data_IF_695505817084
#
_entry.id   IF_695505817084
#
_cell.length_a   1.000
_cell.length_b   1.000
_cell.length_c   1.000
_cell.angle_alpha   90.00
_cell.angle_beta   90.00
_cell.angle_gamma   90.00
#
_symmetry.space_group_name_H-M   'P 1'
#
loop_
_entity.id
_entity.type
_entity.pdbx_description
1 polymer ?
#
# COMPACT_ATOMS: atom_id res chain seq x y z
N UNK A 1 -27.72 8.79 81.61
CA UNK A 1 -28.59 7.62 81.91
C UNK A 1 -27.60 7.07 82.35
N UNK A 2 -26.21 6.36 81.58
CA UNK A 2 -24.91 5.77 81.99
C UNK A 2 -24.19 6.18 83.24
N UNK A 3 -23.80 7.64 83.27
CA UNK A 3 -22.65 7.44 84.55
C UNK A 3 -23.30 7.47 85.91
N UNK A 4 -24.51 6.98 86.23
CA UNK A 4 -25.48 7.03 87.30
C UNK A 4 -25.05 5.61 87.56
N UNK A 5 -24.77 4.99 86.99
CA UNK A 5 -24.83 3.54 87.47
C UNK A 5 -23.66 3.30 88.12
N UNK A 6 -22.49 4.14 87.86
CA UNK A 6 -21.07 3.87 88.36
C UNK A 6 -20.68 4.98 89.40
N UNK A 7 -21.40 5.36 89.57
CA UNK A 7 -21.97 6.82 90.82
C UNK A 7 -23.07 6.18 91.68
N UNK A 8 -24.39 5.38 91.71
CA UNK A 8 -25.05 4.89 92.31
C UNK A 8 -23.87 3.61 93.02
N UNK A 9 -23.32 2.83 92.21
CA UNK A 9 -22.49 2.50 92.65
C UNK A 9 -20.99 1.98 93.89
N UNK A 10 -21.16 3.69 93.80
CA UNK A 10 -19.93 5.12 94.38
C UNK A 10 -20.63 4.96 96.29
N UNK A 11 -21.75 5.39 95.89
CA UNK A 11 -22.44 5.86 97.51
C UNK A 11 -23.15 4.40 98.36
N UNK A 12 -23.41 3.32 97.77
CA UNK A 12 -24.12 2.19 98.26
C UNK A 12 -22.28 1.40 99.40
N UNK A 13 -22.31 1.81 100.48
CA UNK A 13 -21.84 0.60 101.63
C UNK A 13 -22.94 0.14 102.81
N UNK A 14 -23.12 -1.06 102.60
CA UNK A 14 -23.84 -1.50 103.62
C UNK A 14 -23.51 -1.88 104.77
N UNK A 15 -23.10 -0.74 105.65
CA UNK A 15 -22.15 -1.02 107.00
C UNK A 15 -23.15 -1.26 108.10
N UNK A 16 -24.39 -2.15 107.66
CA UNK A 16 -25.50 -2.86 108.32
C UNK A 16 -25.90 -4.01 107.97
N UNK A 17 -25.55 -5.12 109.05
CA UNK A 17 -26.28 -5.93 108.74
C UNK A 17 -27.58 -6.41 108.84
N UNK A 18 -28.42 -6.81 107.91
CA UNK A 18 -29.70 -7.12 107.18
C UNK A 18 -29.09 -8.81 107.43
N UNK A 19 -30.59 -9.18 107.91
CA UNK A 19 -30.69 -10.71 108.18
C UNK A 19 -30.53 -11.88 106.87
N UNK A 20 -29.26 -12.17 107.07
CA UNK A 20 -29.35 -13.53 106.00
C UNK A 20 -28.07 -13.27 104.94
N UNK A 21 -27.57 -11.94 104.75
CA UNK A 21 -26.71 -11.44 103.64
C UNK A 21 -25.26 -10.92 104.81
N UNK A 22 -23.45 -11.47 104.62
CA UNK A 22 -22.76 -11.13 105.04
C UNK A 22 -22.16 -9.77 104.24
N UNK A 23 -22.23 -8.58 104.84
CA UNK A 23 -21.73 -7.17 103.98
C UNK A 23 -20.80 -7.04 103.45
N UNK A 24 -19.47 -7.51 103.73
CA UNK A 24 -18.35 -7.58 103.20
C UNK A 24 -18.47 -8.65 102.24
N UNK A 25 -19.42 -9.44 102.14
CA UNK A 25 -19.14 -10.54 100.50
C UNK A 25 -19.39 -9.76 99.63
N UNK A 26 -20.83 -8.49 100.18
CA UNK A 26 -22.10 -8.30 99.17
C UNK A 26 -20.53 -6.33 98.85
N UNK A 27 -20.41 -5.79 99.35
CA UNK A 27 -19.28 -4.78 99.16
C UNK A 27 -18.13 -5.46 98.13
N UNK A 28 -17.92 -6.75 97.97
CA UNK A 28 -16.93 -7.15 97.28
C UNK A 28 -17.30 -7.55 95.84
N UNK A 29 -18.87 -7.77 96.19
CA UNK A 29 -19.05 -8.03 94.65
C UNK A 29 -19.52 -7.37 94.08
N UNK A 30 -19.93 -5.80 94.27
CA UNK A 30 -20.30 -4.74 94.15
C UNK A 30 -18.74 -4.21 93.51
N UNK A 31 -18.05 -3.84 94.38
CA UNK A 31 -16.43 -3.82 93.69
C UNK A 31 -15.67 -4.43 92.72
N UNK A 32 -16.28 -5.19 92.50
CA UNK A 32 -15.98 -6.27 91.34
C UNK A 32 -17.09 -6.20 90.46
N UNK A 33 -18.30 -5.86 90.20
CA UNK A 33 -19.25 -5.53 89.09
C UNK A 33 -18.95 -4.14 88.57
N UNK A 34 -18.32 -3.06 89.37
CA UNK A 34 -17.86 -1.83 89.46
C UNK A 34 -16.65 -2.42 88.08
N UNK A 35 -15.53 -2.98 88.47
CA UNK A 35 -14.03 -3.12 88.03
C UNK A 35 -14.51 -3.99 86.30
N UNK A 36 -15.59 -4.69 86.79
CA UNK A 36 -16.18 -5.14 85.15
C UNK A 36 -17.15 -4.53 84.27
N UNK A 37 -17.41 -3.73 84.63
CA UNK A 37 -18.42 -2.77 84.18
C UNK A 37 -17.56 -1.45 83.53
N UNK A 38 -16.66 -0.95 84.50
CA UNK A 38 -15.65 0.07 84.36
C UNK A 38 -14.90 -0.75 82.47
N UNK A 39 -14.06 -2.17 83.30
CA UNK A 39 -13.88 -2.56 81.93
C UNK A 39 -14.39 -2.92 80.67
N UNK A 40 -15.91 -3.04 80.48
CA UNK A 40 -16.37 -3.19 79.42
C UNK A 40 -17.01 -1.84 78.93
N UNK A 41 -16.82 -1.20 79.45
CA UNK A 41 -16.99 0.29 79.04
C UNK A 41 -15.46 0.78 77.87
N UNK A 42 -14.57 0.47 78.77
CA UNK A 42 -13.08 0.56 77.98
C UNK A 42 -12.81 -0.13 76.83
N UNK A 43 -13.56 -1.06 77.12
CA UNK A 43 -13.27 -2.04 75.97
C UNK A 43 -14.38 -1.89 74.49
N UNK A 44 -15.88 -1.25 74.61
CA UNK A 44 -16.57 -0.79 73.88
C UNK A 44 -16.11 0.54 73.42
N UNK A 45 -15.81 1.21 74.23
CA UNK A 45 -15.13 2.14 73.65
C UNK A 45 -13.64 2.66 72.47
N UNK A 46 -13.15 1.32 73.42
CA UNK A 46 -11.78 0.96 72.04
C UNK A 46 -12.19 0.32 71.09
N UNK A 47 -12.99 -0.71 71.17
CA UNK A 47 -13.86 -1.28 69.59
C UNK A 47 -14.74 0.04 68.91
N UNK A 48 -15.62 0.77 69.30
CA UNK A 48 -15.70 2.20 68.37
C UNK A 48 -14.99 2.72 68.23
N UNK A 49 -14.27 3.02 68.71
CA UNK A 49 -12.55 4.02 68.15
C UNK A 49 -12.11 3.09 67.00
N UNK A 50 -12.25 1.83 67.62
CA UNK A 50 -11.28 1.19 65.74
C UNK A 50 -11.84 0.88 64.72
N UNK A 51 -13.65 0.85 64.81
CA UNK A 51 -14.74 0.71 63.90
C UNK A 51 -14.65 2.01 63.34
N UNK A 52 -14.86 2.90 63.81
CA UNK A 52 -14.64 4.36 63.05
C UNK A 52 -13.46 5.05 62.53
N UNK A 53 -12.46 4.09 62.79
CA UNK A 53 -11.25 4.55 61.94
C UNK A 53 -11.37 3.55 60.93
N UNK A 54 -11.56 2.47 61.22
CA UNK A 54 -11.82 1.69 59.68
C UNK A 54 -12.53 2.35 58.87
N UNK A 55 -13.91 2.79 58.88
CA UNK A 55 -14.84 3.62 58.29
C UNK A 55 -14.41 4.63 57.53
N UNK A 56 -13.51 5.51 58.30
CA UNK A 56 -12.56 6.36 57.48
C UNK A 56 -11.55 6.04 56.67
N UNK A 57 -10.28 4.60 56.94
CA UNK A 57 -9.72 4.46 56.19
C UNK A 57 -10.50 4.02 54.77
N UNK A 58 -11.77 3.17 55.16
CA UNK A 58 -12.54 2.18 54.20
C UNK A 58 -13.50 3.77 52.85
N UNK A 59 -13.51 4.82 53.28
CA UNK A 59 -14.04 5.82 52.62
C UNK A 59 -13.00 6.59 52.27
N UNK A 60 -11.38 6.61 52.74
CA UNK A 60 -10.61 7.25 51.71
C UNK A 60 -10.37 6.53 50.84
N UNK A 61 -10.38 4.77 51.28
CA UNK A 61 -9.77 4.10 49.99
C UNK A 61 -11.01 3.94 48.48
N UNK A 62 -12.41 3.87 49.10
CA UNK A 62 -13.30 4.15 47.95
C UNK A 62 -13.26 5.45 47.64
N UNK A 63 -12.69 6.31 47.83
CA UNK A 63 -12.89 7.67 47.54
C UNK A 63 -11.74 7.92 46.00
N UNK A 64 -10.14 7.55 46.78
CA UNK A 64 -9.46 7.14 45.83
C UNK A 64 -9.76 5.99 44.51
N UNK A 65 -10.39 5.11 45.05
CA UNK A 65 -10.87 4.08 43.71
C UNK A 65 -11.93 4.89 42.61
N UNK A 66 -12.80 5.46 43.69
CA UNK A 66 -13.48 6.50 42.59
C UNK A 66 -12.82 7.26 41.51
N UNK A 67 -11.68 8.06 42.04
CA UNK A 67 -11.07 9.06 41.26
C UNK A 67 -10.52 8.30 40.22
N UNK A 68 -9.63 7.14 40.45
CA UNK A 68 -8.82 6.31 39.57
C UNK A 68 -9.55 6.21 39.20
N UNK A 69 -11.18 5.65 38.65
CA UNK A 69 -12.04 4.46 38.15
C UNK A 69 -12.27 6.08 37.07
N UNK A 70 -12.79 7.33 37.49
CA UNK A 70 -13.14 7.77 36.56
C UNK A 70 -12.09 8.89 35.85
N UNK A 71 -10.38 8.45 36.17
CA UNK A 71 -9.32 9.00 35.34
C UNK A 71 -9.49 8.18 34.21
N UNK A 72 -8.98 6.40 34.47
CA UNK A 72 -9.18 5.56 33.55
C UNK A 72 -10.42 5.44 32.58
N UNK A 73 -11.55 5.71 32.70
CA UNK A 73 -12.80 6.25 31.96
C UNK A 73 -12.67 7.45 31.12
N UNK A 74 -12.08 8.05 31.84
CA UNK A 74 -11.49 9.49 30.78
C UNK A 74 -10.44 9.35 29.62
N UNK A 75 -9.77 8.63 30.51
CA UNK A 75 -8.20 7.81 29.53
C UNK A 75 -9.01 6.91 28.39
N UNK A 76 -9.88 6.29 28.46
CA UNK A 76 -10.18 5.00 27.79
C UNK A 76 -11.27 5.82 26.42
N UNK A 77 -11.58 6.79 26.94
CA UNK A 77 -12.69 8.10 26.13
C UNK A 77 -11.61 8.63 25.18
N UNK A 78 -10.71 9.15 25.72
CA UNK A 78 -10.13 9.77 25.02
C UNK A 78 -9.41 8.94 24.17
N UNK A 79 -8.14 7.53 24.35
CA UNK A 79 -8.02 6.69 23.36
C UNK A 79 -9.13 6.78 22.10
N UNK A 80 -10.38 5.85 22.68
CA UNK A 80 -11.35 6.00 21.75
C UNK A 80 -11.72 6.96 20.62
N UNK A 81 -11.77 8.34 21.38
CA UNK A 81 -11.57 9.09 20.45
C UNK A 81 -10.57 9.56 19.52
N UNK A 82 -9.32 9.45 19.40
CA UNK A 82 -8.15 9.87 19.50
C UNK A 82 -8.28 8.24 18.19
N UNK A 83 -8.50 7.02 18.11
CA UNK A 83 -8.70 5.78 17.50
C UNK A 83 -9.77 5.88 16.10
N UNK A 84 -10.73 6.55 16.67
CA UNK A 84 -11.95 6.91 15.87
C UNK A 84 -11.67 8.25 14.80
N UNK A 85 -10.73 9.02 15.27
CA UNK A 85 -10.14 10.37 14.32
C UNK A 85 -9.36 9.32 13.52
N UNK A 86 -8.29 8.60 13.65
CA UNK A 86 -7.11 7.85 13.19
C UNK A 86 -7.63 7.27 11.75
N UNK A 87 -8.70 6.04 12.31
CA UNK A 87 -9.62 5.73 11.24
C UNK A 87 -10.31 6.51 10.45
N UNK A 88 -10.86 7.52 10.92
CA UNK A 88 -11.71 8.12 9.59
C UNK A 88 -10.55 9.01 8.48
N UNK A 89 -9.19 9.36 9.22
CA UNK A 89 -8.11 9.98 8.11
C UNK A 89 -8.07 8.88 7.20
N UNK A 90 -7.72 7.78 8.00
CA UNK A 90 -6.66 6.60 7.12
C UNK A 90 -7.93 5.80 6.39
N UNK A 91 -9.35 6.29 6.42
CA UNK A 91 -9.88 5.69 5.49
C UNK A 91 -10.22 6.99 4.15
N UNK A 92 -10.53 8.11 4.57
CA UNK A 92 -10.72 9.51 3.75
C UNK A 92 -9.21 9.30 2.76
N UNK A 93 -7.77 9.08 3.18
CA UNK A 93 -7.00 8.93 2.33
C UNK A 93 -6.94 7.50 1.55
N UNK A 94 -7.55 6.74 2.10
CA UNK A 94 -7.46 5.37 1.14
C UNK A 94 -8.37 5.41 0.36
N UNK A 95 -9.19 6.14 0.30
CA UNK A 95 -10.91 7.00 -0.75
C UNK A 95 -9.51 8.18 -1.81
N UNK A 96 -8.73 8.60 -1.14
CA UNK A 96 -8.03 9.64 -1.83
C UNK A 96 -6.78 8.93 -2.96
N UNK A 97 -6.34 7.91 -2.38
CA UNK A 97 -5.65 7.37 -2.61
C UNK A 97 -6.47 6.07 -4.35
N UNK A 98 -7.43 5.72 -3.81
CA UNK A 98 -8.19 5.24 -4.91
C UNK A 98 -8.85 5.68 -5.79
N UNK A 99 -9.42 7.08 -5.43
CA UNK A 99 -9.54 7.95 -6.79
C UNK A 99 -8.64 8.51 -7.40
N UNK A 100 -7.26 8.91 -7.24
CA UNK A 100 -6.05 9.29 -7.85
C UNK A 100 -5.50 7.95 -8.91
N UNK A 101 -5.35 7.18 -7.98
CA UNK A 101 -5.49 5.40 -9.10
C UNK A 101 -6.08 5.35 -9.83
N UNK A 102 -7.16 5.32 -9.88
CA UNK A 102 -8.36 5.52 -11.03
C UNK A 102 -8.20 6.40 -11.85
N UNK A 103 -7.81 7.38 -11.76
CA UNK A 103 -7.55 8.87 -12.59
C UNK A 103 -6.80 8.46 -13.64
N UNK A 104 -5.46 7.61 -12.49
CA UNK A 104 -3.98 7.62 -13.58
C UNK A 104 -4.23 6.64 -14.75
N UNK A 105 -4.67 5.02 -14.04
CA UNK A 105 -5.12 4.55 -14.86
C UNK A 105 -5.86 4.76 -16.04
N UNK A 106 -7.16 5.61 -15.65
CA UNK A 106 -8.02 6.04 -17.15
C UNK A 106 -7.15 6.93 -18.13
N UNK A 107 -6.43 7.58 -17.56
CA UNK A 107 -4.89 8.68 -18.18
C UNK A 107 -4.45 8.15 -18.80
N UNK A 108 -3.87 6.69 -18.49
CA UNK A 108 -2.79 5.95 -19.56
C UNK A 108 -3.17 4.97 -20.56
N UNK A 109 -4.81 4.47 -20.24
CA UNK A 109 -5.17 3.82 -21.00
C UNK A 109 -6.01 4.14 -22.13
N UNK A 110 -6.04 5.98 -21.97
CA UNK A 110 -6.65 7.19 -22.75
C UNK A 110 -5.11 7.54 -23.88
N UNK A 111 -4.11 7.32 -23.18
CA UNK A 111 -2.75 7.88 -23.74
C UNK A 111 -2.51 6.88 -24.89
N UNK A 112 -2.84 5.74 -23.96
CA UNK A 112 -1.82 4.62 -24.92
C UNK A 112 -3.10 4.03 -26.00
N UNK A 113 -4.48 4.36 -25.81
CA UNK A 113 -5.43 4.39 -27.21
C UNK A 113 -5.13 5.65 -27.73
N UNK A 114 -4.99 6.54 -27.90
CA UNK A 114 -4.51 8.04 -28.42
C UNK A 114 -3.06 7.68 -29.53
N UNK A 115 -2.01 7.03 -28.62
CA UNK A 115 -0.56 6.61 -29.01
C UNK A 115 -0.98 5.78 -30.38
N UNK A 116 -1.75 4.51 -30.15
CA UNK A 116 -2.18 3.39 -30.85
C UNK A 116 -2.92 3.88 -32.78
N UNK A 117 -3.83 4.59 -32.55
CA UNK A 117 -4.42 5.42 -33.40
C UNK A 117 -3.53 6.48 -34.09
N UNK A 118 -2.56 7.30 -33.22
CA UNK A 118 -1.71 7.89 -34.28
C UNK A 118 -0.83 6.84 -35.15
N UNK A 119 -0.31 6.05 -34.25
CA UNK A 119 0.66 4.80 -35.52
C UNK A 119 -0.28 3.98 -36.19
N UNK A 120 -1.41 3.92 -36.11
CA UNK A 120 -2.41 2.75 -37.06
C UNK A 120 -2.19 4.44 -38.30
N UNK A 121 -2.49 5.16 -38.17
CA UNK A 121 -2.84 6.71 -38.90
C UNK A 121 -1.17 6.93 -39.92
N UNK A 122 0.06 6.85 -39.24
CA UNK A 122 1.27 6.79 -39.25
C UNK A 122 1.21 5.68 -40.81
N UNK A 123 1.20 4.10 -39.98
CA UNK A 123 1.64 3.33 -40.65
C UNK A 123 0.67 3.06 -42.24
N UNK A 124 -0.89 3.34 -41.96
CA UNK A 124 -1.51 3.82 -43.24
C UNK A 124 -1.21 4.83 -44.10
N UNK A 125 -0.86 5.77 -43.74
CA UNK A 125 0.27 6.86 -44.96
C UNK A 125 1.47 6.08 -45.37
N UNK A 126 2.41 5.44 -44.51
CA UNK A 126 3.48 4.69 -45.48
C UNK A 126 3.25 3.54 -46.18
N UNK A 127 2.15 2.96 -45.87
CA UNK A 127 1.49 1.49 -46.85
C UNK A 127 1.13 2.52 -48.25
N UNK A 128 0.41 3.54 -47.90
CA UNK A 128 -0.34 4.56 -49.19
C UNK A 128 1.13 5.43 -49.98
N UNK A 129 1.90 5.56 -49.08
CA UNK A 129 3.21 6.20 -49.88
C UNK A 129 3.83 4.51 -50.93
N UNK A 130 4.03 3.48 -50.35
CA UNK A 130 4.85 2.19 -51.05
C UNK A 130 3.62 2.11 -51.82
N UNK A 131 2.49 1.62 -51.74
CA UNK A 131 1.36 1.77 -52.92
C UNK A 131 1.48 2.75 -54.26
N UNK A 132 2.10 3.93 -54.38
CA UNK A 132 2.18 5.09 -55.10
C UNK A 132 3.35 4.64 -54.99
N UNK A 133 4.39 4.25 -54.74
CA UNK A 133 6.00 4.00 -55.08
C UNK A 133 5.39 2.88 -55.87
N UNK A 134 4.88 1.94 -55.48
CA UNK A 134 4.73 0.62 -56.72
C UNK A 134 3.89 1.07 -57.90
N UNK A 135 3.06 1.79 -58.03
CA UNK A 135 2.21 2.10 -58.76
C UNK A 135 3.30 2.74 -59.94
N UNK A 136 3.72 3.68 -59.67
CA UNK A 136 4.71 4.07 -60.55
C UNK A 136 6.31 3.22 -61.20
N UNK A 137 6.23 2.44 -60.36
CA UNK A 137 7.56 1.61 -60.24
C UNK A 137 6.98 0.76 -61.74
N UNK A 138 5.79 0.41 -61.42
CA UNK A 138 4.88 -0.46 -62.50
C UNK A 138 4.54 0.05 -63.63
N UNK A 139 4.80 1.41 -63.85
CA UNK A 139 4.29 2.12 -65.37
C UNK A 139 5.08 2.48 -66.18
N UNK A 140 6.61 2.53 -65.54
CA UNK A 140 7.84 2.49 -65.54
C UNK A 140 8.37 1.53 -66.52
N UNK A 141 7.99 0.58 -65.85
CA UNK A 141 8.74 -1.55 -65.87
C UNK A 141 7.15 -1.52 -67.46
N UNK A 142 6.25 -0.88 -67.24
CA UNK A 142 5.40 -1.20 -68.73
C UNK A 142 6.11 -0.28 -69.87
N UNK A 143 6.43 1.06 -69.56
CA UNK A 143 7.19 1.47 -70.72
C UNK A 143 8.32 1.22 -71.29
N UNK A 144 8.86 0.19 -70.26
CA UNK A 144 10.22 0.18 -70.66
C UNK A 144 10.40 -1.00 -71.53
N UNK A 145 9.27 -2.13 -71.14
CA UNK A 145 8.93 -3.11 -72.05
C UNK A 145 7.98 -2.69 -73.38
N UNK A 146 7.42 -1.55 -73.38
CA UNK A 146 6.69 -1.35 -74.49
C UNK A 146 7.88 -0.32 -75.75
N UNK A 147 9.07 -0.19 -75.12
CA UNK A 147 10.07 0.49 -75.83
C UNK A 147 10.50 -0.58 -76.35
N UNK A 148 11.28 -1.52 -75.34
CA UNK A 148 11.95 -2.74 -76.05
C UNK A 148 10.85 -3.62 -76.67
N UNK A 149 9.56 -3.73 -77.04
CA UNK A 149 8.70 -4.46 -77.72
C UNK A 149 8.99 -3.55 -79.35
N UNK A 150 8.78 -2.19 -79.40
CA UNK A 150 8.50 -1.09 -80.17
C UNK A 150 9.81 -1.62 -80.96
N UNK A 151 10.83 -1.42 -80.36
CA UNK A 151 12.40 -1.53 -81.09
C UNK A 151 12.69 -2.97 -81.63
N UNK A 152 11.92 -4.50 -81.09
CA UNK A 152 12.44 -5.60 -81.26
C UNK A 152 11.00 -5.92 -82.45
N UNK A 153 10.19 -4.94 -83.30
CA UNK A 153 9.28 -4.74 -84.25
C UNK A 153 10.01 -4.28 -85.59
N UNK A 154 10.79 -2.82 -84.95
CA UNK A 154 11.52 -2.16 -85.68
C UNK A 154 12.84 -2.76 -86.15
N UNK A 155 13.32 -3.61 -85.65
CA UNK A 155 14.80 -4.62 -86.02
C UNK A 155 13.96 -5.81 -86.87
N UNK A 156 12.53 -6.29 -86.86
CA UNK A 156 12.13 -7.74 -87.54
C UNK A 156 11.78 -6.92 -89.27
N UNK A 157 11.25 -5.91 -88.67
CA UNK A 157 10.83 -5.00 -89.98
C UNK A 157 12.25 -4.65 -90.97
N UNK A 158 13.42 -3.90 -90.01
CA UNK A 158 14.51 -4.20 -90.99
C UNK A 158 14.71 -5.41 -91.41
N UNK A 159 14.90 -6.52 -90.85
CA UNK A 159 15.26 -7.71 -91.68
C UNK A 159 14.43 -8.59 -92.68
N UNK A 160 12.90 -8.11 -92.39
CA UNK A 160 12.37 -8.35 -93.27
C UNK A 160 12.29 -7.33 -94.95
N UNK A 161 12.61 -6.42 -94.91
CA UNK A 161 13.12 -5.57 -95.47
C UNK A 161 14.47 -5.67 -96.36
N UNK A 162 14.95 -6.50 -95.83
CA UNK A 162 16.29 -6.80 -96.15
C UNK A 162 16.34 -7.62 -97.47
N UNK A 163 15.29 -8.75 -97.70
CA UNK A 163 14.73 -9.45 -98.56
C UNK A 163 13.94 -8.98 -99.79
N UNK A 164 13.53 -7.16 -99.81
CA UNK A 164 12.92 -6.73 -100.61
C UNK A 164 14.42 -6.05 -101.40
N UNK A 165 15.57 -5.65 -100.95
CA UNK A 165 16.56 -4.83 -101.26
C UNK A 165 16.81 -4.95 -103.01
N UNK A 166 16.98 -4.46 -104.01
CA UNK A 166 17.88 -4.25 -104.76
C UNK A 166 18.83 -4.12 -104.47
N UNK A 167 20.31 -4.76 -105.24
CA UNK A 167 21.83 -5.19 -104.93
C UNK A 167 22.21 -4.05 -105.16
N UNK A 168 22.49 -3.23 -103.86
CA UNK A 168 22.98 -2.01 -104.26
C UNK A 168 24.54 -2.57 -103.90
N UNK A 169 25.66 -1.90 -104.95
CA UNK A 169 27.41 -1.83 -104.47
C UNK A 169 27.56 -1.26 -103.44
N UNK A 170 28.68 -2.49 -102.70
CA UNK A 170 29.49 -1.61 -102.02
C UNK A 170 30.37 -0.87 -102.20
N UNK A 171 30.11 0.61 -101.97
CA UNK A 171 31.27 1.32 -102.37
C UNK A 171 32.21 1.51 -100.64
N UNK A 172 33.40 1.46 -100.58
CA UNK A 172 33.90 0.86 -99.48
C UNK A 172 33.94 2.49 -98.79
N UNK A 173 33.99 2.31 -97.60
CA UNK A 173 33.69 3.42 -96.63
C UNK A 173 35.01 3.22 -95.84
N UNK A 174 36.00 4.45 -95.49
CA UNK A 174 37.02 4.47 -94.87
C UNK A 174 36.80 3.83 -93.26
N UNK A 175 38.23 3.15 -92.63
CA UNK A 175 38.43 2.96 -91.61
C UNK A 175 38.15 3.92 -90.43
N UNK A 176 37.14 3.44 -89.17
CA UNK A 176 37.20 4.34 -88.10
C UNK A 176 38.78 4.45 -87.33
N UNK A 177 39.31 5.48 -87.22
CA UNK A 177 40.40 5.98 -86.16
C UNK A 177 39.96 5.11 -85.09
N UNK A 178 40.09 4.46 -84.14
CA UNK A 178 40.03 4.27 -82.36
C UNK A 178 41.09 5.62 -82.08
N UNK A 179 39.45 6.17 -81.65
CA UNK A 179 39.91 7.18 -79.89
C UNK A 179 39.74 6.09 -78.87
N UNK A 180 40.59 6.07 -78.24
CA UNK A 180 40.61 5.22 -77.39
C UNK A 180 39.98 6.58 -75.66
N UNK A 181 38.33 5.96 -75.21
CA UNK A 181 38.50 7.45 -74.38
C UNK A 181 38.90 6.70 -73.03
N UNK A 182 39.83 7.54 -71.94
CA UNK A 182 40.23 7.51 -70.98
C UNK A 182 39.04 7.07 -70.16
N UNK A 183 39.24 5.80 -69.26
CA UNK A 183 38.46 5.29 -68.40
C UNK A 183 38.54 6.17 -67.12
N UNK A 184 37.93 7.66 -67.00
CA UNK A 184 37.95 8.19 -65.37
C UNK A 184 37.11 6.94 -64.60
N UNK A 185 37.95 6.36 -64.07
CA UNK A 185 37.78 5.87 -62.65
C UNK A 185 37.35 6.92 -61.76
N UNK A 186 35.88 6.18 -61.25
CA UNK A 186 34.95 7.00 -60.44
C UNK A 186 35.58 6.99 -59.24
N UNK A 187 35.41 8.24 -58.01
CA UNK A 187 35.99 7.92 -56.52
C UNK A 187 35.68 6.81 -56.11
N UNK A 188 36.37 6.42 -54.92
CA UNK A 188 35.75 5.43 -53.82
C UNK A 188 34.70 6.07 -53.33
N UNK A 189 33.41 5.11 -53.03
CA UNK A 189 32.62 5.67 -52.09
C UNK A 189 33.07 5.57 -50.92
N UNK A 190 33.22 6.60 -50.25
CA UNK A 190 33.21 6.55 -48.96
C UNK A 190 32.07 6.25 -47.71
N UNK A 191 32.23 4.94 -47.61
CA UNK A 191 31.96 3.96 -46.67
C UNK A 191 31.42 4.81 -45.30
N UNK A 192 30.74 6.09 -45.48
CA UNK A 192 31.41 6.57 -43.50
C UNK A 192 30.31 5.87 -42.55
N UNK A 193 30.67 4.83 -42.28
CA UNK A 193 29.72 4.69 -40.23
C UNK A 193 28.38 4.74 -40.77
N UNK A 194 27.57 3.75 -40.31
CA UNK A 194 26.97 3.43 -38.82
C UNK A 194 26.93 1.82 -38.47
N UNK A 195 27.85 2.07 -37.28
CA UNK A 195 27.81 0.94 -36.07
C UNK A 195 26.48 1.69 -35.60
N UNK A 196 25.41 0.30 -35.51
CA UNK A 196 24.88 0.54 -34.19
C UNK A 196 25.54 -0.09 -33.17
N UNK A 197 25.88 0.87 -32.17
CA UNK A 197 26.32 0.37 -30.50
C UNK A 197 24.76 -0.55 -30.21
N UNK A 198 25.16 -1.77 -30.36
CA UNK A 198 24.41 -2.52 -29.10
C UNK A 198 24.19 -2.39 -27.87
N UNK A 199 23.72 -1.04 -27.07
CA UNK A 199 23.67 -0.95 -25.98
C UNK A 199 23.07 -2.18 -25.13
N UNK A 200 23.20 -2.97 -25.24
CA UNK A 200 22.66 -3.60 -24.03
C UNK A 200 22.91 -3.91 -22.72
N UNK A 201 22.10 -3.01 -21.85
CA UNK A 201 21.79 -2.27 -20.48
C UNK A 201 21.50 -3.96 -20.30
N UNK A 202 22.81 -4.65 -19.51
CA UNK A 202 22.41 -5.45 -18.50
C UNK A 202 21.94 -5.01 -17.35
N UNK A 203 20.82 -5.48 -17.12
CA UNK A 203 19.93 -5.50 -16.13
C UNK A 203 21.15 -5.89 -14.92
N UNK A 204 21.56 -5.21 -13.80
CA UNK A 204 22.16 -5.54 -12.78
C UNK A 204 21.30 -6.06 -11.70
N UNK A 205 21.39 -7.63 -11.25
CA UNK A 205 20.70 -7.42 -10.30
C UNK A 205 20.27 -7.08 -8.39
N UNK A 206 19.42 -6.88 -8.49
CA UNK A 206 19.48 -6.49 -7.03
C UNK A 206 19.41 -7.24 -6.29
N UNK A 207 20.19 -7.63 -5.36
CA UNK A 207 20.43 -8.17 -4.33
C UNK A 207 18.87 -8.34 -3.51
N UNK A 208 18.47 -9.71 -2.90
CA UNK A 208 17.33 -9.77 -2.15
C UNK A 208 17.91 -9.06 -0.42
N UNK A 209 17.03 -7.99 -0.41
CA UNK A 209 17.46 -7.50 0.90
C UNK A 209 17.20 -8.89 1.89
N UNK A 210 17.93 -8.78 2.60
CA UNK A 210 17.50 -10.02 3.47
C UNK A 210 16.92 -9.48 4.75
N UNK A 211 15.63 -9.34 4.97
CA UNK A 211 14.61 -8.53 5.81
C UNK A 211 13.62 -10.07 6.32
N UNK A 212 14.35 -10.58 7.39
CA UNK A 212 13.50 -11.56 8.07
C UNK A 212 12.38 -11.18 8.42
N UNK A 213 10.82 -11.46 8.00
CA UNK A 213 9.82 -12.09 8.71
C UNK A 213 9.54 -13.62 8.84
N UNK A 214 10.23 -14.07 10.30
CA UNK A 214 9.69 -15.67 10.43
C UNK A 214 8.25 -15.41 10.86
N UNK A 215 7.49 -15.72 9.98
CA UNK A 215 6.00 -16.11 9.73
C UNK A 215 5.53 -17.77 9.96
N UNK A 216 5.48 -18.54 11.01
CA UNK A 216 5.08 -19.83 10.69
C UNK A 216 4.25 -20.37 9.99
N UNK A 217 4.61 -21.21 8.46
CA UNK A 217 3.72 -21.54 7.86
C UNK A 217 2.63 -22.64 8.00
N UNK A 218 1.83 -22.41 9.38
CA UNK A 218 1.26 -23.09 9.86
C UNK A 218 -0.42 -22.27 9.99
N UNK A 219 -0.45 -21.26 9.57
CA UNK A 219 -1.60 -20.41 9.52
C UNK A 219 -2.65 -20.11 8.15
N UNK A 220 -1.98 -20.67 6.86
CA UNK A 220 -2.77 -20.58 5.74
C UNK A 220 -3.95 -21.81 5.14
N UNK A 221 -3.71 -22.92 6.12
CA UNK A 221 -4.88 -23.81 6.22
C UNK A 221 -6.26 -23.40 7.23
N UNK A 222 -6.23 -22.43 7.77
CA UNK A 222 -7.24 -21.96 8.39
C UNK A 222 -8.20 -20.90 7.61
N UNK A 223 -7.81 -20.57 7.10
CA UNK A 223 -8.46 -19.02 5.95
C UNK A 223 -9.53 -19.90 4.84
N UNK A 224 -9.02 -20.63 4.33
CA UNK A 224 -9.98 -21.69 3.55
C UNK A 224 -10.73 -22.55 3.47
N UNK A 225 -11.12 -22.73 5.34
CA UNK A 225 -11.91 -23.57 5.01
C UNK A 225 -13.61 -23.51 6.14
N UNK A 226 -13.73 -21.96 5.81
CA UNK A 226 -15.21 -21.10 5.99
C UNK A 226 -15.74 -21.01 4.86
N UNK A 227 -15.67 -21.64 4.07
CA UNK A 227 -16.71 -20.95 2.72
C UNK A 227 -16.91 -22.09 1.82
N UNK A 228 -17.77 -22.95 2.45
CA UNK A 228 -18.83 -23.67 1.28
C UNK A 228 -19.36 -25.29 2.14
N UNK A 229 -20.23 -25.21 2.30
CA UNK A 229 -21.43 -26.26 2.58
C UNK A 229 -22.33 -26.14 3.81
#
# INVERSE_FOLDING_TARGET
>A
MDEDILHELDDVHIGTKMRGYDPVEVDDLLDRARREIEDLRTTARRAGERAELAERQLAEELDAARTARAEAEAAIATAAAEAASLMADARAEAADLRTAADAEIRASIQDGRARMLEQMTGLEAERDLVREEIDVTAELVAAHRDRLLRAVDDLRTLVEGVEDRPAVVIEARPEPTSVEPAVASPPASVVEARRPAEVVTRLHPVAPSVGGVGGDGEDLDAFFADDGS
#
